data_IF_677491445706
#
_entry.id   IF_677491445706
#
_cell.length_a   1.000
_cell.length_b   1.000
_cell.length_c   1.000
_cell.angle_alpha   90.00
_cell.angle_beta   90.00
_cell.angle_gamma   90.00
#
_symmetry.space_group_name_H-M   'P 1'
#
loop_
_entity.id
_entity.type
_entity.pdbx_description
1 polymer ?
#
# COMPACT_ATOMS: atom_id res chain seq x y z
N UNK A 1 -22.73 -51.70 6.19
CA UNK A 1 -23.71 -52.31 5.26
C UNK A 1 -24.20 -50.86 4.97
N UNK A 2 -24.56 -51.05 3.64
CA UNK A 2 -25.73 -50.61 2.88
C UNK A 2 -25.73 -49.08 3.07
N UNK A 3 -26.38 -48.29 2.37
CA UNK A 3 -26.42 -48.18 0.90
C UNK A 3 -27.94 -46.90 0.93
N UNK A 4 -28.38 -46.55 0.34
CA UNK A 4 -27.99 -45.93 -1.08
C UNK A 4 -28.98 -44.81 -1.54
N UNK A 5 -28.40 -44.09 -2.25
CA UNK A 5 -29.36 -43.41 -3.60
C UNK A 5 -30.53 -42.37 -3.32
N UNK A 6 -30.64 -41.07 -4.03
CA UNK A 6 -30.80 -40.33 -5.22
C UNK A 6 -32.16 -39.60 -5.17
N UNK A 7 -33.12 -39.02 -5.36
CA UNK A 7 -32.30 -37.99 -6.97
C UNK A 7 -33.21 -36.73 -6.51
N UNK A 8 -32.88 -35.12 -7.15
CA UNK A 8 -33.79 -34.66 -8.00
C UNK A 8 -32.93 -33.19 -7.99
N UNK A 9 -32.42 -33.41 -8.99
CA UNK A 9 -33.25 -32.82 -10.72
C UNK A 9 -33.46 -31.43 -10.84
N UNK A 10 -32.28 -31.11 -11.64
CA UNK A 10 -32.52 -29.78 -12.87
C UNK A 10 -33.21 -29.86 -13.67
N UNK A 11 -33.74 -28.42 -14.22
CA UNK A 11 -34.39 -28.63 -15.68
C UNK A 11 -34.04 -26.50 -15.66
N UNK A 12 -33.20 -25.93 -15.98
CA UNK A 12 -32.76 -25.72 -18.06
C UNK A 12 -33.53 -24.36 -17.98
N UNK A 13 -33.47 -23.15 -18.10
CA UNK A 13 -32.32 -23.09 -19.88
C UNK A 13 -31.58 -21.73 -19.68
N UNK A 14 -29.95 -21.78 -20.10
CA UNK A 14 -29.86 -21.80 -22.07
C UNK A 14 -30.43 -20.53 -22.37
N UNK A 15 -29.94 -19.54 -22.77
CA UNK A 15 -29.38 -18.97 -24.23
C UNK A 15 -28.38 -17.58 -23.89
N UNK A 16 -27.20 -17.64 -24.95
CA UNK A 16 -26.31 -16.64 -24.88
C UNK A 16 -26.79 -15.04 -25.83
N UNK A 17 -25.46 -14.24 -26.03
CA UNK A 17 -24.96 -13.25 -25.97
C UNK A 17 -25.40 -11.96 -26.94
N UNK A 18 -24.97 -11.10 -27.26
CA UNK A 18 -24.43 -10.04 -28.19
C UNK A 18 -24.65 -8.54 -27.74
N UNK A 19 -22.99 -8.05 -28.04
CA UNK A 19 -22.86 -7.32 -28.42
C UNK A 19 -22.58 -5.32 -27.77
N UNK A 20 -21.38 -4.65 -27.70
CA UNK A 20 -21.12 -3.59 -27.94
C UNK A 20 -22.18 -2.23 -28.49
N UNK A 21 -22.24 -1.33 -27.45
CA UNK A 21 -21.55 0.07 -28.19
C UNK A 21 -21.66 1.08 -27.02
N UNK A 22 -20.88 2.73 -27.03
CA UNK A 22 -20.75 3.69 -26.55
C UNK A 22 -22.26 4.65 -26.63
N UNK A 23 -22.25 5.60 -26.29
CA UNK A 23 -22.68 6.69 -27.13
C UNK A 23 -22.54 7.84 -26.53
N UNK A 24 -21.99 9.02 -27.17
CA UNK A 24 -20.92 9.88 -27.84
C UNK A 24 -22.11 11.22 -27.68
N UNK A 25 -21.62 12.66 -27.13
CA UNK A 25 -21.73 13.99 -27.16
C UNK A 25 -23.22 14.34 -27.06
N UNK A 26 -23.46 15.73 -26.18
CA UNK A 26 -23.82 17.08 -26.87
C UNK A 26 -25.47 16.97 -26.97
N UNK A 27 -25.91 18.55 -26.95
CA UNK A 27 -25.65 19.68 -27.64
C UNK A 27 -25.97 20.67 -26.97
N UNK A 28 -25.75 21.94 -27.71
CA UNK A 28 -26.43 22.89 -28.01
C UNK A 28 -25.66 24.20 -26.99
N UNK A 29 -25.13 25.19 -27.70
CA UNK A 29 -24.67 26.48 -27.44
C UNK A 29 -26.21 27.04 -27.86
N UNK A 30 -26.31 28.39 -27.09
CA UNK A 30 -26.69 29.25 -27.40
C UNK A 30 -27.03 30.99 -26.61
N UNK A 31 -25.60 31.58 -26.37
CA UNK A 31 -25.67 32.92 -25.96
C UNK A 31 -26.35 34.10 -27.09
N UNK A 32 -26.60 34.87 -26.95
CA UNK A 32 -26.28 36.22 -26.71
C UNK A 32 -27.45 37.26 -25.57
N UNK A 33 -26.44 38.35 -25.33
CA UNK A 33 -26.49 39.78 -24.80
C UNK A 33 -27.88 40.10 -23.57
N UNK A 34 -26.89 41.19 -23.07
CA UNK A 34 -26.79 41.45 -21.91
C UNK A 34 -28.25 42.86 -21.50
N UNK A 35 -27.87 43.91 -20.64
CA UNK A 35 -28.60 44.02 -19.38
C UNK A 35 -29.64 44.97 -19.40
N UNK A 36 -30.60 44.91 -18.66
CA UNK A 36 -31.33 46.23 -18.07
C UNK A 36 -32.36 45.76 -16.54
N UNK A 37 -31.55 46.86 -15.94
CA UNK A 37 -32.57 47.23 -14.49
C UNK A 37 -33.95 47.80 -14.51
N UNK A 38 -34.93 47.60 -13.91
CA UNK A 38 -35.26 48.91 -13.28
C UNK A 38 -35.09 48.73 -11.53
N UNK A 39 -35.23 50.07 -11.08
CA UNK A 39 -35.16 50.47 -9.83
C UNK A 39 -36.54 50.12 -9.13
N UNK A 40 -36.76 50.19 -8.15
CA UNK A 40 -37.85 50.50 -6.93
C UNK A 40 -39.17 50.35 -7.41
N UNK A 41 -39.98 50.07 -6.29
CA UNK A 41 -40.29 50.36 -5.48
C UNK A 41 -41.20 49.58 -4.46
N UNK A 42 -40.76 49.29 -3.07
CA UNK A 42 -41.63 49.36 -1.86
C UNK A 42 -43.24 48.92 -1.74
N UNK A 43 -43.46 47.62 -1.56
CA UNK A 43 -44.41 47.41 -0.34
C UNK A 43 -44.31 47.05 0.65
N UNK A 44 -44.69 47.49 1.65
CA UNK A 44 -44.03 47.12 3.72
C UNK A 44 -45.47 46.05 3.49
N UNK A 45 -45.04 45.63 5.20
CA UNK A 45 -45.70 44.19 5.44
C UNK A 45 -45.69 43.25 5.15
N UNK A 46 -45.20 42.14 6.49
CA UNK A 46 -45.81 42.06 7.54
C UNK A 46 -44.69 41.32 8.67
N UNK A 47 -44.53 42.35 9.95
CA UNK A 47 -44.10 40.91 11.07
C UNK A 47 -44.66 39.65 11.35
N UNK A 48 -44.15 38.62 11.21
CA UNK A 48 -44.06 37.27 12.02
C UNK A 48 -43.03 36.32 11.26
N UNK A 49 -42.55 36.13 12.38
CA UNK A 49 -42.60 35.12 13.54
C UNK A 49 -41.15 35.73 14.10
N UNK A 50 -41.12 36.65 14.65
CA UNK A 50 -39.79 36.19 16.14
C UNK A 50 -40.14 35.31 16.94
N UNK A 51 -39.99 34.05 16.70
CA UNK A 51 -40.20 33.32 18.29
C UNK A 51 -39.90 31.69 17.93
N UNK A 52 -38.67 31.51 16.99
CA UNK A 52 -38.03 29.94 17.24
C UNK A 52 -36.64 29.97 17.36
N UNK A 53 -36.06 30.84 17.01
CA UNK A 53 -34.25 30.56 16.64
C UNK A 53 -33.50 30.94 17.99
N UNK A 54 -33.91 30.90 19.13
CA UNK A 54 -33.23 30.58 20.44
C UNK A 54 -32.79 29.85 21.02
N UNK A 55 -32.84 28.02 19.90
CA UNK A 55 -32.12 27.52 20.13
C UNK A 55 -30.27 27.12 19.98
N UNK A 56 -29.91 27.26 21.23
CA UNK A 56 -28.69 27.23 21.57
C UNK A 56 -27.26 27.67 21.23
N UNK A 57 -27.16 28.82 21.19
CA UNK A 57 -25.96 29.97 20.92
C UNK A 57 -24.93 29.33 22.25
N UNK A 58 -23.88 28.66 21.68
CA UNK A 58 -22.49 27.86 22.17
C UNK A 58 -22.06 29.71 22.55
N UNK A 59 -21.12 29.93 23.68
CA UNK A 59 -19.97 30.57 23.59
C UNK A 59 -18.61 30.01 23.99
N UNK A 60 -17.91 29.99 22.71
CA UNK A 60 -16.80 29.56 22.73
C UNK A 60 -15.64 30.90 23.56
N UNK A 61 -15.34 30.31 24.80
CA UNK A 61 -13.77 31.20 25.53
C UNK A 61 -12.91 30.86 25.32
N UNK A 62 -11.95 31.95 24.44
CA UNK A 62 -10.65 31.58 24.07
C UNK A 62 -9.50 32.29 25.24
N UNK A 63 -8.95 31.98 25.82
CA UNK A 63 -8.07 31.47 26.73
C UNK A 63 -6.29 31.96 26.08
N UNK A 64 -5.85 33.07 26.66
CA UNK A 64 -4.18 32.83 26.34
C UNK A 64 -3.73 32.44 28.13
N UNK A 65 -2.48 32.81 27.77
CA UNK A 65 -1.75 32.46 29.13
C UNK A 65 -1.96 33.28 30.64
N UNK A 66 -2.66 34.50 29.99
CA UNK A 66 -2.75 35.59 31.11
C UNK A 66 -4.71 35.35 31.43
N UNK A 67 -5.46 34.27 30.81
CA UNK A 67 -6.68 34.11 30.68
C UNK A 67 -7.88 34.50 29.33
N UNK A 68 -9.12 34.61 29.56
CA UNK A 68 -9.80 34.81 28.57
C UNK A 68 -9.84 35.69 27.70
N UNK A 69 -8.79 35.82 26.26
CA UNK A 69 -8.95 37.11 25.68
C UNK A 69 -10.34 37.38 24.70
N UNK A 70 -10.79 36.35 24.05
CA UNK A 70 -12.22 36.74 23.35
C UNK A 70 -13.51 35.89 23.96
N UNK A 71 -14.60 35.99 23.70
CA UNK A 71 -15.47 35.25 23.54
C UNK A 71 -16.20 35.00 22.10
N UNK A 72 -16.00 33.69 21.83
CA UNK A 72 -16.79 33.55 19.99
C UNK A 72 -17.92 33.27 20.18
N UNK A 73 -18.92 33.42 19.63
CA UNK A 73 -20.44 33.31 19.70
C UNK A 73 -20.43 31.61 18.39
N UNK A 74 -20.46 30.53 19.29
CA UNK A 74 -20.81 29.26 18.25
C UNK A 74 -21.89 28.45 18.00
N UNK A 75 -22.41 27.67 17.07
CA UNK A 75 -23.30 26.75 17.43
C UNK A 75 -23.12 25.03 17.61
N UNK A 76 -23.71 24.46 18.09
CA UNK A 76 -22.96 23.38 18.05
C UNK A 76 -22.56 22.55 16.68
N UNK A 77 -23.21 23.18 16.07
CA UNK A 77 -22.38 22.38 14.41
C UNK A 77 -21.21 23.13 13.65
N UNK A 78 -20.57 24.19 14.49
CA UNK A 78 -19.86 24.86 14.15
C UNK A 78 -19.00 23.87 14.27
N UNK A 79 -17.51 24.76 13.17
CA UNK A 79 -16.46 23.56 12.87
C UNK A 79 -15.47 24.68 13.63
N UNK A 80 -13.63 24.29 13.87
CA UNK A 80 -13.49 24.89 14.50
C UNK A 80 -12.52 25.75 13.35
N UNK A 81 -12.68 25.31 12.11
CA UNK A 81 -12.71 26.83 11.31
C UNK A 81 -13.24 27.85 10.87
N UNK A 82 -14.54 27.86 11.68
CA UNK A 82 -15.39 29.21 11.60
C UNK A 82 -14.57 29.33 13.11
N UNK A 83 -14.45 28.93 14.49
CA UNK A 83 -14.20 29.41 15.38
C UNK A 83 -12.92 30.43 14.97
N UNK A 84 -11.76 29.76 14.34
CA UNK A 84 -10.68 30.65 14.12
C UNK A 84 -10.77 31.77 13.25
N UNK A 85 -11.77 32.18 12.16
CA UNK A 85 -12.21 32.87 11.51
C UNK A 85 -12.60 33.95 12.28
N UNK A 86 -13.53 33.72 13.20
CA UNK A 86 -13.64 34.66 14.34
C UNK A 86 -12.43 35.21 14.89
N UNK A 87 -11.59 34.35 15.26
CA UNK A 87 -10.63 34.85 16.13
C UNK A 87 -9.92 35.58 15.53
N UNK A 88 -9.94 35.70 14.37
CA UNK A 88 -9.02 36.31 13.26
C UNK A 88 -9.63 37.86 12.69
N UNK A 89 -11.21 37.64 13.11
CA UNK A 89 -11.76 39.00 13.20
C UNK A 89 -11.69 39.56 14.16
N UNK A 90 -11.88 38.82 15.52
CA UNK A 90 -11.80 39.58 16.43
C UNK A 90 -10.24 40.15 16.88
N UNK A 91 -9.58 39.46 17.00
CA UNK A 91 -8.11 39.96 17.14
C UNK A 91 -6.76 40.18 15.87
N UNK A 92 -7.18 40.02 14.68
CA UNK A 92 -6.41 39.99 13.85
C UNK A 92 -5.26 38.98 13.80
N UNK A 93 -5.67 37.45 14.16
CA UNK A 93 -4.00 36.80 14.20
C UNK A 93 -4.61 36.06 12.91
N UNK A 94 -4.09 35.59 11.87
CA UNK A 94 -4.46 34.85 11.05
C UNK A 94 -4.68 33.75 11.31
N UNK A 95 -5.27 33.15 10.62
CA UNK A 95 -6.04 30.97 10.82
C UNK A 95 -4.69 30.54 10.76
N UNK A 96 -3.69 31.17 9.68
CA UNK A 96 -2.82 30.11 10.34
C UNK A 96 -1.70 30.28 10.99
N UNK A 97 -1.60 31.24 12.05
CA UNK A 97 -1.10 31.10 13.61
C UNK A 97 -1.75 30.98 14.20
N UNK A 98 -2.64 30.71 13.97
CA UNK A 98 -3.78 29.86 15.29
C UNK A 98 -3.72 28.76 14.99
N UNK A 99 -3.17 28.06 16.43
CA UNK A 99 -3.12 26.60 17.17
C UNK A 99 -4.15 26.39 18.52
N UNK A 100 -5.40 26.12 17.95
CA UNK A 100 -6.51 26.07 18.97
C UNK A 100 -6.41 24.16 20.13
N UNK A 101 -6.31 24.59 21.32
CA UNK A 101 -6.19 23.45 22.08
C UNK A 101 -7.16 23.34 23.17
N UNK A 102 -7.69 21.89 23.12
CA UNK A 102 -8.70 22.34 24.19
C UNK A 102 -8.30 20.59 25.32
N UNK A 103 -7.81 21.42 26.43
CA UNK A 103 -6.67 20.98 27.49
C UNK A 103 -5.64 20.26 27.39
N UNK A 104 -5.10 18.90 26.50
CA UNK A 104 -4.36 18.59 26.07
C UNK A 104 -4.19 17.87 24.49
N UNK A 105 -5.53 18.51 23.81
CA UNK A 105 -5.55 17.97 22.78
C UNK A 105 -5.82 19.15 21.84
N UNK A 106 -4.71 19.23 20.60
CA UNK A 106 -4.99 20.01 19.43
C UNK A 106 -6.01 20.14 18.42
N UNK A 107 -6.97 21.00 18.28
CA UNK A 107 -8.25 20.67 17.25
C UNK A 107 -8.19 21.18 15.30
N UNK A 108 -8.34 19.99 15.12
CA UNK A 108 -8.09 19.78 13.61
C UNK A 108 -9.19 21.31 12.97
N UNK A 109 -9.31 21.58 12.20
CA UNK A 109 -9.77 22.39 11.30
C UNK A 109 -11.17 22.14 11.23
N UNK A 110 -11.59 20.69 10.63
CA UNK A 110 -12.79 19.87 10.39
C UNK A 110 -13.51 19.97 11.64
N UNK A 111 -12.87 19.45 12.56
CA UNK A 111 -13.61 19.01 13.98
C UNK A 111 -14.78 20.18 14.46
N UNK A 112 -16.14 19.32 14.52
CA UNK A 112 -17.14 19.85 15.02
C UNK A 112 -16.99 20.37 16.61
N UNK A 113 -17.67 21.34 16.98
CA UNK A 113 -18.12 21.70 18.68
C UNK A 113 -19.23 20.87 19.06
N UNK A 114 -18.92 19.19 18.70
CA UNK A 114 -19.93 18.29 19.43
C UNK A 114 -19.94 18.38 20.52
N UNK A 115 -21.10 17.53 21.32
CA UNK A 115 -21.76 17.49 22.93
C UNK A 115 -20.22 16.77 23.62
N UNK A 116 -19.38 16.04 22.45
CA UNK A 116 -18.14 15.16 23.38
C UNK A 116 -17.42 15.81 24.11
N UNK A 117 -17.21 16.92 23.05
CA UNK A 117 -16.25 17.79 23.62
C UNK A 117 -16.63 18.88 24.68
N UNK A 118 -17.83 19.02 24.88
CA UNK A 118 -18.56 19.26 25.88
C UNK A 118 -19.07 18.93 27.21
N UNK A 119 -18.46 17.89 27.32
CA UNK A 119 -18.78 16.70 28.41
C UNK A 119 -17.42 17.23 29.87
N UNK A 120 -16.61 17.96 29.48
CA UNK A 120 -15.86 18.30 30.27
C UNK A 120 -16.04 19.65 31.04
N UNK A 121 -17.36 20.42 31.06
CA UNK A 121 -17.87 21.57 31.54
C UNK A 121 -18.78 21.21 32.64
N UNK A 122 -18.28 20.94 34.30
CA UNK A 122 -19.08 20.62 34.57
C UNK A 122 -20.08 21.94 35.64
N UNK A 123 -20.32 22.54 34.72
CA UNK A 123 -20.69 23.64 35.25
C UNK A 123 -22.17 24.25 34.42
N UNK A 124 -23.28 23.59 35.55
CA UNK A 124 -24.36 23.27 34.71
C UNK A 124 -25.40 24.87 34.18
N UNK A 125 -24.61 26.05 34.30
CA UNK A 125 -25.37 27.37 33.62
C UNK A 125 -25.24 28.14 32.84
N UNK A 126 -24.14 27.73 31.68
CA UNK A 126 -23.81 28.28 30.61
C UNK A 126 -22.82 27.31 29.49
N UNK A 127 -23.14 26.70 28.30
CA UNK A 127 -22.42 25.66 27.75
C UNK A 127 -21.15 26.68 26.64
N UNK A 128 -20.56 26.84 28.03
CA UNK A 128 -18.98 28.06 27.59
C UNK A 128 -17.93 27.09 27.44
N UNK A 129 -17.15 26.52 26.05
CA UNK A 129 -16.34 26.07 25.82
C UNK A 129 -15.23 26.56 26.37
N UNK A 130 -13.98 26.10 26.97
CA UNK A 130 -12.61 26.79 26.86
C UNK A 130 -11.63 26.47 26.18
N UNK A 131 -11.22 27.09 24.93
CA UNK A 131 -10.11 27.01 24.21
C UNK A 131 -8.85 27.56 24.71
N UNK A 132 -7.83 26.71 24.31
CA UNK A 132 -6.71 27.60 24.85
C UNK A 132 -6.31 28.52 23.20
N UNK A 133 -5.63 29.24 22.79
CA UNK A 133 -5.38 30.05 22.09
C UNK A 133 -3.42 29.89 21.70
N UNK A 134 -2.46 29.39 21.30
CA UNK A 134 -1.20 29.19 21.12
C UNK A 134 -0.85 29.70 19.51
N UNK A 135 0.07 30.58 19.37
CA UNK A 135 0.48 31.59 18.55
C UNK A 135 1.56 30.87 17.90
N UNK A 136 0.96 30.45 16.60
CA UNK A 136 2.32 30.26 16.10
C UNK A 136 3.17 31.33 15.72
N UNK A 137 4.12 30.73 15.50
CA UNK A 137 6.17 31.87 14.94
C UNK A 137 6.04 31.61 13.11
N UNK A 138 6.41 32.67 13.02
CA UNK A 138 5.88 33.40 11.29
C UNK A 138 7.00 32.54 10.86
N UNK A 139 8.24 31.59 11.63
CA UNK A 139 9.10 30.53 10.81
C UNK A 139 8.81 29.37 11.27
N UNK A 140 7.60 28.83 11.83
CA UNK A 140 6.57 27.57 11.83
C UNK A 140 5.63 27.82 10.49
N UNK A 141 5.29 28.68 10.62
CA UNK A 141 3.75 29.00 9.74
C UNK A 141 4.97 28.46 7.87
N UNK A 142 5.80 29.55 8.07
CA UNK A 142 6.54 29.29 6.68
C UNK A 142 6.96 27.96 6.27
N UNK A 143 7.43 27.33 7.53
CA UNK A 143 7.93 25.86 7.35
C UNK A 143 6.76 24.40 6.83
N UNK A 144 5.51 24.67 8.00
CA UNK A 144 4.32 24.54 7.50
C UNK A 144 3.88 24.35 5.92
N UNK A 145 4.15 25.62 5.24
CA UNK A 145 3.50 26.23 4.26
C UNK A 145 4.75 25.21 3.31
N UNK A 146 5.94 25.39 3.53
CA UNK A 146 7.29 25.03 2.27
C UNK A 146 6.73 23.37 2.54
N UNK A 147 6.50 22.71 3.61
CA UNK A 147 6.23 21.36 3.69
C UNK A 147 5.04 20.67 2.69
N UNK A 148 3.71 21.98 2.90
CA UNK A 148 2.50 21.06 2.35
C UNK A 148 2.72 21.27 0.80
N UNK A 149 3.74 22.37 0.42
CA UNK A 149 3.80 22.31 -1.47
C UNK A 149 4.93 21.57 -1.77
N UNK A 150 5.83 21.11 -0.69
CA UNK A 150 7.18 20.58 -1.42
C UNK A 150 6.51 18.52 -1.69
N UNK A 151 7.75 18.48 -2.54
CA UNK A 151 7.77 16.98 -2.77
C UNK A 151 8.20 16.31 -1.91
N UNK A 152 8.02 14.81 -1.17
CA UNK A 152 8.12 14.05 -0.42
C UNK A 152 10.17 14.26 -0.15
N UNK A 153 10.82 14.28 -1.87
CA UNK A 153 12.41 14.36 -1.34
C UNK A 153 12.56 15.83 -0.68
N UNK A 154 12.09 16.72 -1.07
CA UNK A 154 12.20 17.83 -0.48
C UNK A 154 11.94 18.29 0.68
N UNK A 155 10.43 17.56 1.24
CA UNK A 155 10.27 17.68 2.86
C UNK A 155 11.47 17.12 3.78
N UNK A 156 12.04 15.66 2.99
CA UNK A 156 12.99 14.93 3.71
C UNK A 156 14.49 15.90 4.12
N UNK A 157 14.35 16.91 3.09
CA UNK A 157 15.37 17.92 3.08
C UNK A 157 15.34 19.23 4.35
N UNK A 158 13.86 19.27 3.95
CA UNK A 158 13.63 20.74 5.09
C UNK A 158 13.67 19.74 6.39
N UNK A 159 13.26 18.78 7.05
CA UNK A 159 13.66 18.19 8.12
C UNK A 159 15.12 17.70 8.82
N UNK A 160 15.29 17.53 7.57
CA UNK A 160 16.85 17.21 8.24
C UNK A 160 17.43 18.42 8.59
N UNK A 161 17.34 19.47 8.24
CA UNK A 161 17.85 20.64 8.24
C UNK A 161 17.18 21.51 9.49
N UNK A 162 15.92 21.20 9.85
CA UNK A 162 14.62 21.84 10.77
C UNK A 162 15.57 21.91 12.27
N UNK A 163 15.51 22.55 12.91
CA UNK A 163 16.00 22.99 14.10
C UNK A 163 14.85 21.91 14.72
N UNK A 164 16.16 21.28 16.45
CA UNK A 164 15.29 20.16 16.96
C UNK A 164 13.56 20.30 17.66
N UNK A 165 13.44 21.45 17.71
CA UNK A 165 12.09 21.90 18.24
C UNK A 165 11.03 21.93 17.04
N UNK A 166 11.32 21.70 15.54
CA UNK A 166 10.58 21.74 15.00
C UNK A 166 10.07 19.78 14.16
N UNK A 167 11.29 19.35 14.64
CA UNK A 167 11.48 17.59 14.74
C UNK A 167 10.86 17.09 15.36
N UNK A 168 10.42 17.58 17.02
CA UNK A 168 9.99 17.28 17.87
C UNK A 168 8.28 17.58 17.80
N UNK A 169 7.91 18.96 16.69
CA UNK A 169 6.77 19.20 17.13
C UNK A 169 6.18 18.16 16.59
N UNK A 170 5.00 17.97 16.86
CA UNK A 170 3.71 16.62 15.98
C UNK A 170 2.74 17.72 14.79
N UNK A 171 2.84 18.77 15.06
CA UNK A 171 2.04 19.11 13.83
C UNK A 171 2.54 19.10 12.32
N UNK A 172 4.15 19.27 12.90
CA UNK A 172 5.07 19.44 11.69
C UNK A 172 5.98 18.32 10.81
N UNK A 173 6.28 17.19 12.04
CA UNK A 173 5.89 15.72 11.73
C UNK A 173 4.97 15.59 10.82
N UNK A 174 3.81 15.27 11.40
CA UNK A 174 2.47 14.55 10.56
C UNK A 174 2.46 15.16 9.56
N UNK A 175 2.06 16.69 9.18
CA UNK A 175 2.03 17.60 7.69
C UNK A 175 3.45 17.16 6.78
N UNK A 176 4.38 16.45 7.24
CA UNK A 176 5.33 15.77 6.57
C UNK A 176 5.45 14.65 6.30
N UNK A 177 4.63 13.75 7.30
CA UNK A 177 4.18 12.52 6.73
C UNK A 177 3.73 12.07 5.14
N UNK A 178 2.60 13.59 5.66
CA UNK A 178 1.40 13.46 4.34
C UNK A 178 2.39 13.53 2.95
N UNK A 179 3.77 14.04 3.01
CA UNK A 179 3.88 13.95 1.77
C UNK A 179 5.10 12.94 0.97
N UNK A 180 5.68 12.14 2.86
CA UNK A 180 6.38 10.64 2.61
C UNK A 180 6.81 10.14 3.73
N UNK A 181 6.49 8.74 3.68
CA UNK A 181 6.95 8.29 5.42
C UNK A 181 7.84 7.84 5.54
N UNK A 182 8.79 8.12 4.83
CA UNK A 182 10.27 7.75 5.14
C UNK A 182 10.99 9.21 6.18
N UNK A 183 10.36 10.49 6.14
CA UNK A 183 10.33 10.98 7.04
C UNK A 183 10.67 11.09 8.67
N UNK A 184 10.33 10.25 8.76
CA UNK A 184 10.10 9.37 10.27
C UNK A 184 11.14 9.53 11.07
N UNK A 185 12.19 9.11 10.04
CA UNK A 185 13.69 9.05 10.39
C UNK A 185 14.00 10.29 10.88
N UNK A 186 13.55 10.88 10.67
CA UNK A 186 13.96 12.59 11.23
C UNK A 186 13.00 13.31 12.73
N UNK A 187 12.12 12.31 13.03
CA UNK A 187 11.50 13.38 14.09
C UNK A 187 11.63 12.25 15.33
N UNK A 188 11.66 13.39 15.88
CA UNK A 188 12.19 13.54 17.44
C UNK A 188 11.48 11.76 18.03
N UNK A 189 12.60 11.43 19.23
CA UNK A 189 12.38 9.83 19.87
C UNK A 189 11.08 10.01 20.21
N UNK A 190 10.58 10.74 20.66
CA UNK A 190 8.87 10.90 21.34
C UNK A 190 7.99 10.31 20.20
N UNK A 191 8.03 10.87 19.16
CA UNK A 191 7.29 10.77 18.04
C UNK A 191 7.04 9.70 17.31
N UNK A 192 8.64 9.09 17.57
CA UNK A 192 8.86 8.01 16.62
C UNK A 192 8.17 6.98 17.23
N UNK A 193 8.13 6.76 18.95
CA UNK A 193 7.65 5.77 19.06
C UNK A 193 6.01 6.47 19.89
N UNK A 194 5.70 7.46 19.31
CA UNK A 194 4.21 7.66 19.40
C UNK A 194 3.33 7.09 18.15
N UNK A 195 2.04 6.16 18.51
CA UNK A 195 1.29 4.88 18.31
C UNK A 195 0.70 5.90 16.42
N UNK A 196 -0.11 6.98 17.05
CA UNK A 196 -0.66 7.36 15.74
C UNK A 196 0.02 7.99 14.65
N UNK A 197 1.35 8.74 14.99
CA UNK A 197 2.83 9.28 13.68
C UNK A 197 2.97 7.71 13.37
N UNK A 198 3.58 7.15 13.98
CA UNK A 198 3.95 5.47 13.25
C UNK A 198 2.47 5.05 12.24
N UNK A 199 1.52 4.82 13.01
CA UNK A 199 0.00 4.24 11.85
C UNK A 199 0.35 5.41 10.73
N UNK A 200 0.26 6.64 10.84
CA UNK A 200 0.37 7.67 9.45
C UNK A 200 1.38 7.15 8.60
N UNK A 201 2.77 7.20 9.23
CA UNK A 201 4.12 6.84 8.68
C UNK A 201 3.95 5.84 7.43
N UNK A 202 3.17 4.35 8.49
CA UNK A 202 3.51 3.42 7.63
C UNK A 202 2.51 2.86 6.81
N UNK A 203 1.13 3.54 7.23
CA UNK A 203 0.09 4.02 5.98
C UNK A 203 0.33 4.70 4.75
N UNK A 204 1.49 5.40 4.79
CA UNK A 204 2.16 6.03 3.88
C UNK A 204 3.16 5.58 3.24
N UNK A 205 4.13 4.69 3.71
CA UNK A 205 5.08 3.51 3.38
C UNK A 205 5.27 2.83 4.18
N UNK A 206 5.25 1.60 3.62
CA UNK A 206 5.22 0.60 4.43
C UNK A 206 6.61 0.45 5.51
N UNK A 207 7.52 0.73 4.81
CA UNK A 207 9.05 0.96 5.07
C UNK A 207 9.32 1.66 6.36
N UNK A 208 8.35 2.55 6.38
CA UNK A 208 8.50 3.42 7.45
C UNK A 208 8.78 2.55 9.12
N UNK A 209 8.20 1.75 9.13
CA UNK A 209 8.14 0.54 10.31
C UNK A 209 9.72 0.54 11.22
N UNK A 210 10.79 0.69 9.66
CA UNK A 210 12.19 0.66 9.97
C UNK A 210 12.75 1.69 11.22
N UNK A 211 11.88 3.18 11.20
CA UNK A 211 12.22 3.88 11.95
C UNK A 211 11.69 4.25 13.42
N UNK A 212 10.47 3.23 13.36
CA UNK A 212 9.77 3.23 14.48
C UNK A 212 10.42 2.66 15.74
N UNK A 213 9.70 3.02 16.87
CA UNK A 213 9.74 2.56 18.35
C UNK A 213 10.20 0.57 18.55
N UNK A 214 10.36 0.34 18.98
CA UNK A 214 10.74 -1.55 19.57
C UNK A 214 9.29 -2.04 19.94
N UNK A 215 8.57 -1.02 20.16
CA UNK A 215 7.36 -1.49 20.91
C UNK A 215 6.70 -1.23 20.26
N UNK A 216 6.50 -0.17 19.10
CA UNK A 216 5.39 -0.58 17.95
C UNK A 216 5.68 -1.24 16.61
N UNK A 217 7.07 -2.13 16.81
CA UNK A 217 7.16 -3.13 16.18
C UNK A 217 7.12 -4.37 16.53
N UNK A 218 6.56 -4.20 17.71
CA UNK A 218 5.87 -5.90 18.48
C UNK A 218 4.19 -5.69 18.47
N UNK A 219 3.64 -4.50 18.18
CA UNK A 219 2.31 -4.12 17.87
C UNK A 219 1.52 -4.83 16.38
N UNK A 220 0.85 -5.65 16.49
CA UNK A 220 0.50 -6.42 15.68
C UNK A 220 -0.65 -5.27 14.43
N UNK A 221 -1.27 -4.40 15.33
CA UNK A 221 -1.95 -3.66 14.80
C UNK A 221 -1.00 -2.90 13.87
N UNK A 222 0.42 -1.88 14.05
CA UNK A 222 0.98 -1.18 13.34
C UNK A 222 2.19 -2.00 12.31
N UNK A 223 1.75 -2.96 12.57
CA UNK A 223 3.24 -3.95 11.60
C UNK A 223 2.04 -4.58 10.83
N UNK A 224 0.98 -5.20 10.88
CA UNK A 224 -0.09 -5.49 9.77
C UNK A 224 -0.39 -4.35 8.79
N UNK A 225 -0.55 -2.85 9.15
CA UNK A 225 -0.51 -1.88 8.67
C UNK A 225 0.27 -1.54 7.91
N UNK A 226 1.79 -1.73 8.00
CA UNK A 226 3.11 -1.88 7.23
C UNK A 226 2.89 -2.71 6.11
N UNK A 227 2.94 -3.78 6.75
CA UNK A 227 3.16 -5.23 5.90
C UNK A 227 1.82 -5.53 4.74
N UNK A 228 0.86 -4.55 5.12
CA UNK A 228 -0.57 -4.49 4.55
C UNK A 228 0.52 -3.74 3.06
N UNK A 229 0.73 -2.70 3.26
CA UNK A 229 1.47 -1.38 2.43
C UNK A 229 2.78 -2.29 1.70
N UNK A 230 4.00 -2.93 2.31
CA UNK A 230 4.81 -3.77 1.60
C UNK A 230 5.25 -4.37 2.24
N UNK A 231 5.29 -5.81 1.93
CA UNK A 231 4.94 -7.01 2.40
C UNK A 231 6.46 -7.54 3.02
N UNK A 232 7.60 -6.35 2.44
CA UNK A 232 9.00 -6.77 2.85
C UNK A 232 9.02 -6.01 4.05
N UNK A 233 8.08 -5.24 4.79
CA UNK A 233 7.80 -4.04 5.91
C UNK A 233 8.30 -5.31 7.21
N UNK A 234 7.92 -6.79 7.02
CA UNK A 234 8.05 -7.82 8.10
C UNK A 234 9.50 -8.13 8.48
N UNK A 235 10.49 -7.43 7.77
CA UNK A 235 11.96 -7.56 8.14
C UNK A 235 12.36 -6.66 9.49
N UNK A 236 11.17 -5.48 9.71
CA UNK A 236 10.91 -4.97 10.68
C UNK A 236 10.91 -4.85 11.74
N UNK A 237 9.58 -6.19 11.71
CA UNK A 237 8.75 -6.85 12.71
C UNK A 237 9.41 -7.37 13.90
N UNK A 238 9.20 -7.48 15.31
CA UNK A 238 9.68 -8.34 16.43
C UNK A 238 9.45 -9.81 15.97
N UNK A 239 10.61 -10.24 16.38
CA UNK A 239 10.42 -11.91 16.66
C UNK A 239 9.15 -12.66 16.70
N UNK A 240 8.41 -12.56 17.62
CA UNK A 240 7.55 -12.63 17.52
C UNK A 240 6.54 -12.71 17.06
N UNK A 241 6.48 -11.31 16.49
CA UNK A 241 5.14 -11.33 14.82
C UNK A 241 5.79 -11.80 13.74
N UNK A 242 7.24 -11.90 13.64
CA UNK A 242 7.77 -12.82 12.56
C UNK A 242 7.38 -14.18 12.75
N UNK A 243 6.99 -14.25 13.74
CA UNK A 243 6.49 -15.96 14.02
C UNK A 243 5.26 -16.02 13.98
N UNK A 244 4.17 -15.07 13.69
CA UNK A 244 2.63 -15.30 13.41
C UNK A 244 2.57 -15.58 12.65
N UNK A 245 1.86 -16.67 12.57
CA UNK A 245 0.85 -17.08 11.15
C UNK A 245 0.34 -16.11 9.87
N UNK A 246 -0.56 -15.29 11.09
CA UNK A 246 -1.69 -14.33 10.17
C UNK A 246 -0.68 -13.41 9.47
N UNK A 247 0.35 -12.51 10.30
CA UNK A 247 0.82 -11.53 9.89
C UNK A 247 1.83 -11.98 9.25
N UNK A 248 2.45 -12.67 8.97
CA UNK A 248 3.37 -13.76 7.60
C UNK A 248 2.13 -13.77 6.23
N UNK A 249 1.39 -14.40 6.64
CA UNK A 249 0.30 -14.78 5.51
C UNK A 249 0.23 -13.61 4.89
N UNK A 250 -0.19 -12.61 5.11
CA UNK A 250 -0.60 -11.38 4.67
C UNK A 250 0.80 -10.98 3.99
N UNK A 251 2.45 -10.64 4.68
CA UNK A 251 3.24 -10.24 3.88
C UNK A 251 3.75 -11.28 3.47
N UNK A 252 3.61 -12.36 2.93
CA UNK A 252 3.87 -13.34 1.24
C UNK A 252 2.87 -13.20 0.46
N UNK A 253 1.68 -12.74 0.42
CA UNK A 253 0.58 -12.32 -0.39
C UNK A 253 0.57 -11.13 -1.17
N UNK A 254 1.23 -10.02 -0.42
CA UNK A 254 1.95 -9.20 -0.65
C UNK A 254 3.10 -8.92 -1.25
N UNK A 255 3.90 -9.59 -1.01
CA UNK A 255 5.29 -9.85 -1.58
C UNK A 255 5.60 -11.02 -1.42
N UNK A 256 6.04 -12.26 -2.19
CA UNK A 256 5.80 -13.63 -2.26
C UNK A 256 7.83 -13.45 -2.16
N UNK A 257 8.82 -12.53 -1.49
CA UNK A 257 10.11 -12.12 -0.95
C UNK A 257 9.97 -12.29 0.48
N UNK A 258 8.68 -11.67 0.94
CA UNK A 258 8.97 -11.83 2.22
C UNK A 258 8.99 -13.12 3.22
N UNK A 259 8.81 -14.26 2.74
CA UNK A 259 8.89 -15.61 3.11
C UNK A 259 10.63 -15.52 3.86
N UNK A 260 11.30 -14.83 3.51
CA UNK A 260 12.99 -14.80 4.07
C UNK A 260 12.83 -14.11 5.41
N UNK A 261 11.96 -13.41 5.57
CA UNK A 261 11.69 -12.68 7.11
C UNK A 261 11.20 -13.57 7.90
N UNK A 262 10.32 -14.29 7.50
CA UNK A 262 9.59 -15.34 8.59
C UNK A 262 10.42 -16.26 9.50
N UNK A 263 9.47 -16.42 10.37
CA UNK A 263 10.49 -17.55 11.13
C UNK A 263 10.97 -18.76 10.55
N UNK A 264 11.72 -19.55 11.01
CA UNK A 264 12.27 -20.85 10.10
C UNK A 264 10.88 -22.12 10.04
N UNK A 265 9.78 -22.13 11.05
CA UNK A 265 8.77 -22.92 11.47
C UNK A 265 7.61 -22.76 10.06
N UNK A 266 7.56 -21.05 10.07
CA UNK A 266 6.52 -20.79 8.72
C UNK A 266 7.90 -20.90 7.53
N UNK A 267 8.48 -20.63 7.34
CA UNK A 267 9.23 -21.22 6.27
C UNK A 267 8.88 -23.21 6.08
N UNK A 268 8.79 -23.79 6.33
CA UNK A 268 8.80 -24.87 6.92
C UNK A 268 7.32 -25.31 6.12
N UNK A 269 5.91 -24.39 6.85
CA UNK A 269 4.52 -24.43 6.36
C UNK A 269 4.17 -24.32 5.08
N UNK A 270 4.15 -25.53 4.48
CA UNK A 270 3.72 -25.41 3.17
C UNK A 270 2.45 -24.52 2.39
N UNK A 271 1.78 -24.27 3.56
CA UNK A 271 0.48 -23.33 3.14
C UNK A 271 1.10 -22.55 2.66
N UNK A 272 1.96 -21.57 4.15
CA UNK A 272 2.52 -20.12 3.60
C UNK A 272 3.82 -20.16 2.45
N UNK A 273 4.35 -20.84 2.14
CA UNK A 273 5.06 -21.56 1.10
C UNK A 273 4.52 -21.78 -0.26
N UNK A 274 3.62 -22.25 -0.41
CA UNK A 274 2.50 -21.91 -1.78
C UNK A 274 2.00 -20.66 -1.43
N UNK A 275 1.28 -19.92 -0.95
CA UNK A 275 1.05 -18.68 -1.19
C UNK A 275 2.35 -17.67 -1.28
N UNK A 276 3.55 -17.80 -0.83
CA UNK A 276 4.61 -17.05 -1.58
C UNK A 276 4.56 -17.65 -2.90
N UNK A 277 4.90 -18.97 -3.66
CA UNK A 277 5.15 -18.84 -4.12
C UNK A 277 4.44 -18.93 -5.78
N UNK A 278 3.17 -18.05 -5.51
CA UNK A 278 1.46 -17.57 -5.97
C UNK A 278 2.76 -16.32 -6.32
N UNK A 279 3.10 -15.73 -5.18
CA UNK A 279 3.35 -14.24 -5.93
C UNK A 279 4.80 -14.61 -6.55
N UNK A 280 5.55 -14.91 -5.99
CA UNK A 280 6.80 -14.72 -6.49
C UNK A 280 7.59 -16.47 -6.68
N UNK A 281 7.74 -17.20 -7.63
CA UNK A 281 8.38 -18.30 -8.17
C UNK A 281 9.75 -18.34 -7.28
N UNK A 282 10.30 -17.37 -7.14
CA UNK A 282 11.89 -17.39 -6.68
C UNK A 282 11.38 -17.02 -5.15
N UNK A 283 10.62 -17.11 -4.30
CA UNK A 283 10.66 -17.39 -3.04
C UNK A 283 10.67 -18.76 -2.56
N UNK A 284 10.85 -19.98 -3.51
CA UNK A 284 11.28 -21.30 -2.87
C UNK A 284 13.04 -21.10 -2.74
N UNK A 285 13.59 -20.07 -2.93
CA UNK A 285 14.65 -20.13 -1.92
C UNK A 285 14.90 -20.04 -0.53
N UNK A 286 13.91 -19.31 -0.08
CA UNK A 286 13.30 -19.34 1.49
C UNK A 286 13.10 -20.24 2.50
N UNK A 287 12.49 -21.26 1.49
CA UNK A 287 11.50 -22.49 1.93
C UNK A 287 12.74 -23.22 2.64
N UNK A 288 12.16 -24.25 3.71
CA UNK A 288 12.84 -25.17 3.96
C UNK A 288 13.64 -26.14 3.22
N UNK A 289 14.42 -26.61 3.42
CA UNK A 289 15.17 -27.79 2.64
C UNK A 289 13.90 -28.81 2.31
N UNK A 290 13.50 -29.48 3.37
CA UNK A 290 12.40 -30.49 3.46
C UNK A 290 11.45 -30.24 2.24
N UNK A 291 11.01 -28.83 1.98
CA UNK A 291 10.03 -28.00 1.11
C UNK A 291 10.00 -28.13 -0.28
N UNK A 292 11.80 -27.74 -0.42
CA UNK A 292 12.92 -27.33 -1.48
C UNK A 292 13.22 -28.91 -1.80
N UNK A 293 13.02 -30.42 -1.27
CA UNK A 293 13.28 -31.69 -1.76
C UNK A 293 11.58 -32.00 -1.94
N UNK A 294 10.31 -31.54 -1.88
CA UNK A 294 9.34 -31.50 -2.27
C UNK A 294 8.47 -31.37 -3.85
N UNK A 295 8.19 -32.43 -4.85
CA UNK A 295 7.94 -32.85 -5.97
C UNK A 295 7.36 -31.50 -6.35
N UNK A 296 6.24 -31.45 -5.66
CA UNK A 296 4.72 -30.78 -6.15
C UNK A 296 4.80 -29.15 -5.36
N UNK A 297 5.74 -29.07 -4.92
CA UNK A 297 6.22 -27.69 -4.15
C UNK A 297 7.03 -26.98 -5.19
N UNK A 298 8.20 -27.66 -5.71
CA UNK A 298 8.79 -27.38 -6.93
C UNK A 298 8.32 -27.02 -8.07
N UNK A 299 7.67 -28.46 -8.46
CA UNK A 299 6.88 -27.70 -9.64
C UNK A 299 5.60 -27.28 -9.74
N UNK A 300 5.33 -26.81 -8.78
CA UNK A 300 3.89 -25.40 -8.44
C UNK A 300 4.81 -23.86 -8.68
N UNK A 301 6.36 -24.10 -8.29
CA UNK A 301 7.19 -22.64 -8.02
C UNK A 301 7.64 -22.82 -9.67
N UNK A 302 8.01 -23.64 -10.80
CA UNK A 302 8.58 -23.73 -11.91
C UNK A 302 7.34 -23.64 -12.90
N UNK A 303 5.97 -23.75 -12.44
CA UNK A 303 4.91 -23.23 -13.10
C UNK A 303 4.41 -22.06 -13.30
N UNK A 304 5.06 -21.45 -12.21
CA UNK A 304 4.51 -19.97 -11.76
C UNK A 304 5.61 -18.86 -12.74
N UNK A 305 7.33 -19.36 -12.23
CA UNK A 305 8.36 -18.74 -12.21
C UNK A 305 9.00 -19.04 -13.83
N UNK A 306 8.01 -20.05 -14.74
CA UNK A 306 8.87 -20.27 -15.68
C UNK A 306 8.38 -19.83 -16.92
N UNK A 307 7.69 -18.87 -16.75
CA UNK A 307 6.79 -17.66 -18.00
C UNK A 307 7.75 -16.83 -18.04
N UNK A 308 8.35 -16.30 -16.97
CA UNK A 308 8.86 -14.78 -16.87
C UNK A 308 10.70 -14.33 -16.68
N UNK A 309 11.18 -15.65 -16.71
CA UNK A 309 12.64 -15.45 -16.61
C UNK A 309 13.63 -15.93 -17.75
N UNK A 310 14.38 -15.37 -18.54
CA UNK A 310 15.25 -15.84 -19.71
C UNK A 310 16.45 -16.61 -19.65
N UNK A 311 16.91 -16.48 -18.03
CA UNK A 311 18.22 -16.92 -18.13
C UNK A 311 19.08 -17.68 -16.70
N UNK A 312 18.64 -16.93 -15.51
CA UNK A 312 19.29 -17.08 -14.20
C UNK A 312 18.54 -17.79 -13.05
N UNK A 313 17.46 -17.38 -13.09
CA UNK A 313 16.58 -17.14 -11.25
C UNK A 313 15.75 -17.96 -11.93
N UNK A 314 15.81 -19.26 -12.05
CA UNK A 314 15.01 -20.38 -12.24
C UNK A 314 14.99 -20.72 -10.80
N UNK A 315 13.28 -21.28 -10.38
CA UNK A 315 13.26 -21.93 -9.06
C UNK A 315 13.53 -23.27 -8.89
N UNK A 316 13.89 -23.34 -9.89
CA UNK A 316 14.70 -25.11 -10.09
C UNK A 316 15.38 -25.10 -9.34
N UNK A 317 16.46 -24.10 -9.83
CA UNK A 317 18.37 -24.15 -8.96
C UNK A 317 17.81 -24.27 -7.45
N UNK A 318 16.89 -23.91 -6.86
CA UNK A 318 16.52 -23.54 -5.55
C UNK A 318 16.21 -25.51 -4.53
N UNK A 319 15.50 -26.27 -5.86
CA UNK A 319 15.24 -27.22 -5.45
C UNK A 319 16.54 -28.30 -4.88
N UNK A 320 16.12 -29.49 -4.38
CA UNK A 320 17.14 -30.37 -3.79
C UNK A 320 17.81 -31.39 -4.99
N UNK A 321 18.98 -31.26 -4.69
CA UNK A 321 20.13 -32.15 -6.07
C UNK A 321 19.14 -33.36 -6.55
N UNK A 322 18.75 -34.21 -5.49
CA UNK A 322 17.68 -35.50 -5.97
C UNK A 322 16.76 -34.87 -6.86
N UNK A 323 15.79 -33.90 -6.55
CA UNK A 323 15.02 -33.63 -7.95
C UNK A 323 15.54 -33.04 -9.09
N UNK A 324 16.73 -32.04 -8.51
CA UNK A 324 17.91 -32.22 -9.64
C UNK A 324 17.89 -33.27 -10.80
N UNK A 325 18.04 -34.16 -9.91
CA UNK A 325 18.73 -35.75 -10.81
C UNK A 325 17.68 -36.29 -11.27
N UNK A 326 15.86 -36.19 -11.01
CA UNK A 326 15.27 -36.79 -11.20
C UNK A 326 14.50 -36.67 -12.97
N UNK A 327 14.80 -37.16 -13.33
CA UNK A 327 14.00 -37.38 -14.87
C UNK A 327 13.01 -37.13 -14.88
N UNK A 328 12.21 -37.46 -14.22
CA UNK A 328 10.34 -36.20 -14.45
C UNK A 328 10.47 -34.99 -13.89
N UNK A 329 10.96 -34.92 -12.83
CA UNK A 329 10.64 -33.71 -12.25
C UNK A 329 11.67 -32.39 -13.62
N UNK A 330 12.66 -32.84 -14.09
CA UNK A 330 13.32 -32.13 -15.02
C UNK A 330 12.65 -32.01 -16.10
N UNK A 331 12.13 -33.21 -17.13
CA UNK A 331 10.65 -33.14 -17.91
C UNK A 331 10.25 -32.56 -17.74
N UNK A 332 9.22 -32.39 -16.97
CA UNK A 332 8.41 -31.27 -15.91
C UNK A 332 9.03 -29.87 -16.28
N UNK A 333 9.56 -29.51 -15.55
CA UNK A 333 10.19 -28.54 -15.88
C UNK A 333 10.71 -28.05 -17.20
N UNK A 334 11.51 -28.61 -18.01
CA UNK A 334 11.58 -28.66 -19.53
C UNK A 334 10.51 -28.23 -20.47
N UNK A 335 9.41 -29.15 -20.03
CA UNK A 335 8.40 -28.80 -20.90
C UNK A 335 7.77 -27.30 -20.55
N UNK A 336 7.83 -26.77 -19.62
CA UNK A 336 7.60 -25.22 -18.92
C UNK A 336 8.43 -24.63 -19.79
N UNK A 337 9.50 -24.36 -19.81
CA UNK A 337 10.13 -23.92 -20.23
C UNK A 337 12.05 -24.52 -20.69
N UNK A 338 12.16 -24.68 -21.63
CA UNK A 338 13.52 -24.89 -22.06
C UNK A 338 14.75 -25.03 -21.14
N UNK A 339 14.68 -23.93 -21.24
CA UNK A 339 16.18 -23.03 -20.06
C UNK A 339 16.49 -23.88 -18.70
N UNK A 340 14.87 -24.43 -18.28
CA UNK A 340 15.08 -25.76 -16.97
C UNK A 340 16.17 -26.05 -16.97
N UNK A 341 16.42 -26.89 -18.28
CA UNK A 341 17.92 -28.28 -18.18
C UNK A 341 18.84 -27.68 -17.95
N UNK A 342 19.28 -26.34 -17.60
CA UNK A 342 20.18 -25.80 -17.03
C UNK A 342 20.68 -25.73 -15.85
N UNK A 343 19.49 -25.90 -14.96
CA UNK A 343 19.10 -26.36 -13.21
C UNK A 343 19.81 -27.67 -12.86
N UNK A 344 19.37 -28.76 -13.87
CA UNK A 344 19.16 -30.14 -14.16
C UNK A 344 20.93 -30.93 -13.79
N UNK A 345 20.65 -32.04 -13.11
CA UNK A 345 22.11 -32.52 -12.47
C UNK A 345 23.29 -32.95 -14.49
N UNK A 346 23.94 -33.22 -14.02
CA UNK A 346 24.96 -34.04 -15.22
C UNK A 346 24.28 -35.12 -16.05
N UNK A 347 23.37 -35.72 -14.96
CA UNK A 347 22.43 -37.28 -15.90
C UNK A 347 21.87 -36.61 -16.21
N UNK A 348 20.98 -35.94 -16.26
CA UNK A 348 19.85 -35.63 -17.28
C UNK A 348 20.31 -34.80 -17.88
N UNK A 349 21.35 -33.87 -17.84
CA UNK A 349 21.53 -33.31 -19.16
C UNK A 349 22.68 -34.07 -20.19
N UNK A 350 22.41 -35.46 -19.67
CA UNK A 350 22.76 -36.60 -20.91
C UNK A 350 22.09 -37.57 -21.08
N UNK A 351 20.56 -36.89 -21.11
CA UNK A 351 19.57 -37.81 -21.53
C UNK A 351 19.08 -37.51 -22.65
N UNK A 352 19.40 -37.85 -23.82
CA UNK A 352 19.12 -37.76 -25.05
C UNK A 352 17.64 -36.60 -25.10
N UNK A 353 16.00 -37.66 -24.95
CA UNK A 353 14.89 -37.86 -24.56
C UNK A 353 14.66 -36.01 -24.05
N UNK A 354 15.57 -36.02 -22.80
CA UNK A 354 14.91 -34.35 -22.14
C UNK A 354 15.79 -33.69 -22.80
N UNK A 355 16.57 -33.75 -23.42
CA UNK A 355 17.62 -32.79 -24.63
C UNK A 355 17.02 -32.17 -25.27
N UNK A 356 16.49 -33.38 -26.50
CA UNK A 356 15.81 -33.07 -27.44
C UNK A 356 14.21 -31.87 -27.19
N UNK A 357 13.53 -32.75 -26.04
CA UNK A 357 12.61 -31.71 -25.69
C UNK A 357 13.11 -30.47 -25.22
N UNK A 358 14.14 -29.94 -24.37
CA UNK A 358 14.40 -28.68 -24.54
C UNK A 358 14.88 -28.25 -25.19
N UNK A 359 15.83 -28.55 -26.90
CA UNK A 359 16.12 -28.10 -27.68
C UNK A 359 15.16 -27.47 -28.46
N UNK A 360 14.28 -28.19 -29.02
CA UNK A 360 12.75 -28.09 -29.80
C UNK A 360 12.06 -27.15 -29.23
N UNK A 361 12.29 -26.95 -27.97
CA UNK A 361 11.47 -25.50 -27.22
C UNK A 361 12.56 -23.88 -27.69
N UNK A 362 13.65 -24.00 -27.33
CA UNK A 362 14.83 -23.01 -27.59
C UNK A 362 16.27 -24.03 -27.62
N UNK A 363 16.45 -23.86 -28.78
CA UNK A 363 17.91 -24.11 -29.81
C UNK A 363 18.83 -23.79 -29.16
N UNK A 364 19.20 -22.57 -28.06
CA UNK A 364 20.09 -21.84 -27.33
C UNK A 364 20.32 -23.19 -25.99
N UNK A 365 19.44 -23.80 -25.81
CA UNK A 365 19.60 -24.65 -24.74
C UNK A 365 20.50 -25.36 -24.82
N UNK A 366 20.94 -26.66 -26.28
CA UNK A 366 22.34 -26.86 -26.20
C UNK A 366 23.25 -26.65 -25.70
N UNK A 367 23.28 -25.16 -25.58
CA UNK A 367 24.84 -25.19 -24.68
C UNK A 367 24.68 -25.69 -23.39
N UNK A 368 23.57 -26.22 -22.48
CA UNK A 368 23.86 -26.71 -21.25
C UNK A 368 23.82 -28.44 -21.43
N UNK A 369 23.45 -29.37 -22.46
CA UNK A 369 24.03 -30.41 -22.57
C UNK A 369 24.90 -30.97 -22.62
N UNK A 370 25.20 -32.48 -22.12
CA UNK A 370 26.49 -32.94 -22.11
C UNK A 370 27.03 -32.74 -23.30
N UNK A 371 28.11 -33.02 -23.24
CA UNK A 371 29.10 -32.73 -24.18
C UNK A 371 29.15 -33.67 -25.90
N UNK A 372 28.50 -35.19 -25.19
CA UNK A 372 28.44 -36.47 -25.79
C UNK A 372 26.93 -36.06 -27.00
N UNK A 373 26.21 -35.07 -26.36
CA UNK A 373 24.82 -34.97 -26.85
C UNK A 373 24.79 -33.00 -27.70
N UNK A 374 26.07 -32.90 -27.24
CA UNK A 374 26.03 -31.65 -28.16
C UNK A 374 26.95 -31.61 -29.28
N UNK A 375 27.27 -32.81 -29.98
CA UNK A 375 27.77 -33.02 -30.74
C UNK A 375 27.18 -34.47 -31.70
N UNK A 376 25.72 -34.37 -30.69
CA UNK A 376 24.97 -35.56 -31.54
C UNK A 376 24.36 -34.78 -32.73
N UNK A 377 24.08 -35.56 -33.42
CA UNK A 377 23.99 -35.48 -35.41
C UNK A 377 22.50 -34.66 -35.07
N UNK A 378 21.13 -35.90 -34.26
CA UNK A 378 19.61 -35.14 -34.31
C UNK A 378 19.64 -34.33 -33.13
N UNK A 379 20.42 -33.68 -32.47
CA UNK A 379 20.52 -32.95 -31.11
C UNK A 379 20.43 -31.60 -32.26
N UNK A 380 22.01 -31.94 -32.67
CA UNK A 380 22.34 -30.71 -33.20
C UNK A 380 21.52 -29.83 -34.43
N UNK A 381 20.69 -30.69 -35.12
CA UNK A 381 19.98 -30.77 -35.95
C UNK A 381 18.77 -29.70 -35.45
N UNK A 382 17.93 -30.17 -34.67
CA UNK A 382 16.86 -29.78 -33.80
C UNK A 382 17.17 -28.36 -33.76
N UNK A 383 18.18 -28.25 -32.57
CA UNK A 383 18.76 -26.84 -32.41
C UNK A 383 18.64 -26.59 -33.88
N UNK A 384 19.31 -26.49 -34.84
CA UNK A 384 19.34 -25.35 -35.90
C UNK A 384 17.95 -25.68 -36.47
N UNK A 385 17.02 -26.02 -36.43
CA UNK A 385 15.77 -25.75 -37.39
C UNK A 385 15.17 -25.16 -36.32
N UNK A 386 14.95 -25.34 -35.10
CA UNK A 386 14.69 -24.10 -34.05
C UNK A 386 14.83 -23.04 -34.39
N UNK A 387 16.70 -22.55 -34.60
CA UNK A 387 16.98 -21.11 -34.74
C UNK A 387 16.51 -20.70 -36.33
N UNK A 388 16.51 -21.85 -37.01
CA UNK A 388 15.91 -20.89 -38.56
C UNK A 388 14.27 -20.73 -38.72
N UNK A 389 13.68 -21.43 -37.95
CA UNK A 389 12.26 -21.34 -37.91
C UNK A 389 12.06 -19.65 -37.01
N UNK A 390 12.67 -19.84 -35.74
CA UNK A 390 12.92 -17.98 -35.06
C UNK A 390 13.56 -16.65 -36.42
N UNK A 391 14.19 -16.98 -37.09
CA UNK A 391 14.90 -16.25 -38.11
C UNK A 391 13.96 -15.71 -39.16
N UNK A 392 13.30 -16.84 -40.01
CA UNK A 392 12.03 -16.50 -40.55
C UNK A 392 10.86 -15.42 -40.03
N UNK A 393 10.83 -15.89 -38.76
CA UNK A 393 9.65 -15.23 -38.15
C UNK A 393 10.18 -13.96 -37.95
N UNK A 394 11.38 -13.80 -37.64
CA UNK A 394 11.67 -12.52 -37.41
C UNK A 394 12.13 -11.29 -38.75
N UNK A 395 12.06 -11.99 -39.92
CA UNK A 395 12.41 -11.29 -41.08
C UNK A 395 11.15 -10.97 -41.29
N UNK A 396 10.32 -11.52 -41.54
CA UNK A 396 8.93 -10.94 -41.67
C UNK A 396 8.05 -9.88 -40.80
N UNK A 397 8.58 -9.90 -39.29
CA UNK A 397 8.12 -8.58 -38.80
C UNK A 397 8.40 -7.23 -38.67
N UNK A 398 9.63 -7.02 -40.03
CA UNK A 398 9.73 -5.96 -40.61
C UNK A 398 9.56 -5.17 -41.65
N UNK A 399 8.24 -5.78 -41.80
CA UNK A 399 7.94 -5.00 -43.02
C UNK A 399 6.48 -4.32 -42.41
N UNK A 400 6.35 -3.11 -41.85
CA UNK A 400 5.75 -2.33 -42.10
C UNK A 400 5.66 -0.77 -41.43
#
# INVERSE_FOLDING_TARGET
>A
MSGSFDTDVRRAAAAAPTQMRTPTAAPAETTPSSPSSPSSSSRSFSKSNASSDQQSQLFVCVNGLSGTICKVPACRDSTIAQVKRSIQEQLAIPESHQRLVLGCKVLDDFAFLSPSLLQNSSDANLPSLALTLVRRSDELVRLLQSIRQASGYQVRVLLWNAPPDFRADREVVLAALQQGGDVLQFAALPLQMDREVALTAVQQNGMALKYTGLALKADSSVVLAAVRRSGSALEFASETLRGERQVVLHAVRQDGLALEFAAEWLQADRQIVLAALQQDGLSLRFASESLRASKDVVLAAVQIGGLSLPSADQPMQFASDALRADKQVAQAAVLLNGYALRCASASVRGDKEVVLSAVTQAGMTLQFAADQLRADKDVVLAAVQQARTLQKCSSTSVQY
#
